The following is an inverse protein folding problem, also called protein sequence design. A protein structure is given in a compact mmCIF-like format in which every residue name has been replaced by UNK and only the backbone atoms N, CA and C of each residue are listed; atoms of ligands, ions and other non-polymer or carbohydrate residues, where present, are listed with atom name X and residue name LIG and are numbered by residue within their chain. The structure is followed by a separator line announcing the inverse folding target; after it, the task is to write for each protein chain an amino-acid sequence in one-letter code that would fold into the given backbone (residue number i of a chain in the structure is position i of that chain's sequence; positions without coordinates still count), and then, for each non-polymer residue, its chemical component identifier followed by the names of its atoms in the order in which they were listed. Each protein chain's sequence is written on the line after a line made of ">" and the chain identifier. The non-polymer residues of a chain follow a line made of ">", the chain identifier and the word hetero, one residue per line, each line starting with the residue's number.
data_IF_282185099547
#
_entry.id   IF_282185099547
#
_cell.length_a   1.000
_cell.length_b   1.000
_cell.length_c   1.000
_cell.angle_alpha   90.00
_cell.angle_beta   90.00
_cell.angle_gamma   90.00
#
_symmetry.space_group_name_H-M   'P 1'
#
loop_
_entity.id
_entity.type
_entity.pdbx_description
1 polymer ?
#
# COMPACT_ATOMS: atom_id res chain seq x y z
N UNK A 1 0.07 -12.76 8.83
CA UNK A 1 0.27 -11.66 7.75
C UNK A 1 0.24 -12.61 6.33
N UNK A 2 0.92 -13.34 6.16
CA UNK A 2 1.43 -14.29 5.06
C UNK A 2 0.15 -14.93 4.26
N UNK A 3 -0.67 -15.35 4.80
CA UNK A 3 -1.91 -16.26 4.47
C UNK A 3 -2.95 -15.08 3.71
N UNK A 4 -3.34 -13.63 4.37
CA UNK A 4 -3.88 -12.61 3.93
C UNK A 4 -3.08 -12.01 2.65
N UNK A 5 -1.95 -11.73 2.46
CA UNK A 5 -1.19 -11.31 1.10
C UNK A 5 -1.17 -11.98 0.60
N UNK A 6 -0.88 -13.72 0.41
CA UNK A 6 -1.50 -14.20 -0.93
C UNK A 6 -2.66 -14.75 -1.22
N UNK A 7 -3.96 -14.12 -0.35
CA UNK A 7 -4.96 -14.67 -0.61
C UNK A 7 -5.66 -12.86 -1.69
N UNK A 8 -4.84 -12.09 -1.16
CA UNK A 8 -5.62 -10.61 -1.85
C UNK A 8 -4.16 -10.50 -3.10
N UNK A 9 -3.29 -10.65 -3.08
CA UNK A 9 -2.35 -10.89 -4.27
C UNK A 9 -2.42 -11.61 -4.93
N UNK A 10 -2.62 -12.97 -4.73
CA UNK A 10 -3.02 -14.27 -5.53
C UNK A 10 -4.80 -13.79 -6.48
N UNK A 11 -5.79 -13.17 -5.87
CA UNK A 11 -6.95 -12.52 -6.48
C UNK A 11 -6.53 -11.72 -7.09
N UNK A 12 -5.73 -10.47 -6.89
CA UNK A 12 -5.46 -9.43 -7.72
C UNK A 12 -4.71 -10.06 -8.94
N UNK A 13 -3.76 -10.84 -9.33
CA UNK A 13 -2.79 -11.50 -10.01
C UNK A 13 -3.96 -12.23 -11.31
N UNK A 14 -5.13 -12.84 -10.60
CA UNK A 14 -6.06 -13.81 -11.29
C UNK A 14 -6.91 -12.48 -12.15
N UNK A 15 -7.19 -11.52 -11.55
CA UNK A 15 -7.98 -10.42 -12.07
C UNK A 15 -7.22 -9.49 -13.08
N UNK A 16 -5.72 -10.14 -13.24
CA UNK A 16 -4.70 -9.20 -14.40
C UNK A 16 -4.48 -10.08 -15.46
N UNK A 17 -4.78 -10.05 -16.57
CA UNK A 17 -4.98 -11.01 -18.25
C UNK A 17 -3.49 -10.74 -18.52
N UNK A 18 -2.60 -11.72 -19.09
CA UNK A 18 -1.30 -11.78 -20.22
C UNK A 18 -1.03 -10.59 -20.99
N UNK A 19 -2.49 -9.99 -21.36
CA UNK A 19 -2.91 -8.85 -22.60
C UNK A 19 -2.51 -7.40 -21.75
N UNK A 20 -2.77 -7.16 -20.33
CA UNK A 20 -2.95 -6.01 -19.16
C UNK A 20 -1.53 -5.08 -19.71
N UNK A 21 -1.24 -4.24 -19.83
CA UNK A 21 0.14 -3.02 -19.88
C UNK A 21 0.50 -3.09 -18.87
N UNK A 22 0.18 -3.30 -18.04
CA UNK A 22 0.61 -3.18 -16.28
C UNK A 22 1.41 -4.58 -15.71
N UNK A 23 2.60 -4.39 -17.08
CA UNK A 23 3.84 -5.20 -16.50
C UNK A 23 4.25 -5.27 -15.32
N UNK A 24 4.31 -4.10 -14.49
CA UNK A 24 4.41 -3.98 -13.34
C UNK A 24 4.15 -4.94 -12.56
N UNK A 25 2.77 -4.05 -11.74
CA UNK A 25 2.07 -5.32 -11.19
C UNK A 25 1.99 -6.56 -11.06
N UNK A 26 1.68 -6.82 -12.02
CA UNK A 26 1.87 -8.81 -12.75
C UNK A 26 3.09 -9.16 -12.34
N UNK A 27 4.54 -8.61 -12.33
CA UNK A 27 5.76 -8.92 -11.67
C UNK A 27 5.71 -8.98 -10.59
N UNK A 28 5.39 -7.42 -9.88
CA UNK A 28 5.44 -8.14 -8.24
C UNK A 28 4.16 -8.91 -7.88
N UNK A 29 3.12 -8.87 -8.24
CA UNK A 29 2.32 -9.90 -7.51
C UNK A 29 3.05 -11.78 -7.63
N UNK A 30 3.86 -12.00 -8.78
CA UNK A 30 4.29 -13.08 -9.27
C UNK A 30 5.59 -13.32 -8.06
N UNK A 31 6.25 -12.17 -7.62
CA UNK A 31 7.40 -12.31 -7.04
C UNK A 31 6.88 -12.78 -5.87
N UNK A 32 5.74 -11.91 -4.88
CA UNK A 32 5.73 -11.70 -4.15
C UNK A 32 4.83 -13.56 -3.70
N UNK A 33 4.15 -13.78 -4.36
CA UNK A 33 3.70 -15.10 -4.43
C UNK A 33 4.71 -16.48 -4.31
N UNK A 34 5.62 -16.06 -5.04
CA UNK A 34 6.86 -17.38 -5.11
C UNK A 34 7.46 -16.97 -3.96
N UNK A 35 8.07 -16.27 -3.35
CA UNK A 35 8.55 -15.95 -1.81
C UNK A 35 7.46 -16.27 -0.86
N UNK A 36 5.93 -16.14 -1.04
CA UNK A 36 5.39 -16.87 0.10
C UNK A 36 4.98 -18.74 -0.44
N UNK A 37 5.10 -19.07 -1.88
CA UNK A 37 5.22 -20.24 -1.77
C UNK A 37 6.61 -21.22 -1.02
N UNK A 38 7.71 -20.43 -1.22
CA UNK A 38 9.31 -20.93 -1.26
C UNK A 38 9.36 -20.87 0.36
N UNK A 39 8.49 -19.90 1.13
CA UNK A 39 8.86 -19.82 2.74
C UNK A 39 9.95 -19.16 2.77
N UNK A 40 10.22 -17.91 2.29
CA UNK A 40 11.04 -17.18 2.48
C UNK A 40 11.38 -16.28 3.45
N UNK A 41 12.25 -17.20 4.32
CA UNK A 41 12.76 -15.89 5.84
C UNK A 41 12.86 -14.82 5.68
N UNK A 42 12.51 -13.97 6.75
CA UNK A 42 12.86 -12.38 6.96
C UNK A 42 12.45 -11.55 5.55
N UNK A 43 11.54 -11.98 4.67
CA UNK A 43 11.29 -10.90 3.82
C UNK A 43 10.88 -9.28 3.99
N UNK A 44 11.04 -8.39 3.46
CA UNK A 44 11.08 -7.36 4.05
C UNK A 44 9.39 -6.76 4.23
N UNK A 45 8.69 -6.00 5.14
CA UNK A 45 7.56 -5.20 4.85
C UNK A 45 7.27 -4.46 3.27
N UNK A 46 8.38 -3.98 3.36
CA UNK A 46 8.00 -3.41 1.64
C UNK A 46 7.82 -4.65 0.24
N UNK A 47 8.63 -5.44 0.39
CA UNK A 47 8.26 -6.27 -0.93
C UNK A 47 7.33 -6.95 -1.13
N UNK A 48 6.38 -7.24 0.19
CA UNK A 48 4.74 -7.76 0.39
C UNK A 48 4.02 -6.37 0.23
N UNK A 49 4.17 -5.04 0.39
CA UNK A 49 3.14 -3.79 -0.11
C UNK A 49 3.64 -3.80 -1.46
N UNK A 50 4.76 -3.86 -1.98
CA UNK A 50 4.81 -3.43 -3.35
C UNK A 50 3.54 -3.97 -4.31
N UNK A 51 3.19 -5.16 -4.62
CA UNK A 51 1.74 -5.31 -5.29
C UNK A 51 0.64 -4.99 -4.97
N UNK A 52 0.40 -4.76 -3.76
CA UNK A 52 -0.50 -4.07 -3.18
C UNK A 52 -0.49 -1.95 -3.96
N UNK A 53 0.76 -1.53 -3.20
CA UNK A 53 0.46 -0.10 -4.16
C UNK A 53 0.84 0.02 -5.88
N UNK A 54 0.99 -0.93 -6.12
CA UNK A 54 1.30 -0.90 -7.43
C UNK A 54 -0.34 -1.07 -7.91
N UNK A 55 -1.00 -1.84 -7.38
CA UNK A 55 -2.45 -2.02 -7.48
C UNK A 55 -3.55 -1.15 -7.35
N UNK A 56 -3.22 -0.05 -6.39
CA UNK A 56 -3.96 0.91 -6.11
C UNK A 56 -3.49 2.46 -7.38
N UNK A 57 -2.33 2.13 -7.22
CA UNK A 57 -1.57 3.73 -7.96
C UNK A 57 -1.86 3.53 -9.33
N UNK A 58 -1.67 2.31 -10.02
CA UNK A 58 -2.08 2.28 -11.68
C UNK A 58 -3.52 2.41 -11.49
N UNK A 59 -4.81 2.01 -10.31
CA UNK A 59 -5.55 2.11 -11.14
C UNK A 59 -6.34 1.06 -12.26
N UNK A 60 -5.94 0.47 -12.21
CA UNK A 60 -6.36 -0.36 -12.86
C UNK A 60 -7.86 -0.98 -13.00
N UNK A 61 -8.74 -1.03 -12.16
CA UNK A 61 -9.78 -1.65 -12.14
C UNK A 61 -10.22 -1.10 -10.70
N UNK A 62 -11.39 -0.85 -10.67
CA UNK A 62 -11.95 -0.77 -8.83
C UNK A 62 -11.72 -1.77 -8.04
N UNK A 63 -12.34 -2.81 -8.59
CA UNK A 63 -12.25 -4.16 -7.95
C UNK A 63 -10.62 -4.50 -7.30
N UNK A 64 -9.45 -4.24 -8.17
CA UNK A 64 -8.18 -4.20 -7.95
C UNK A 64 -7.71 -3.19 -6.71
N UNK A 65 -7.82 -2.28 -6.92
CA UNK A 65 -8.09 -1.31 -5.31
C UNK A 65 -8.53 -1.54 -4.32
N UNK A 66 -10.12 -1.88 -4.66
CA UNK A 66 -11.02 -2.56 -3.50
C UNK A 66 -9.91 -3.57 -2.57
N UNK A 67 -9.42 -4.81 -3.60
CA UNK A 67 -8.56 -5.72 -2.73
C UNK A 67 -7.16 -5.18 -2.37
N UNK A 68 -6.85 -4.27 -2.93
CA UNK A 68 -5.61 -3.91 -2.10
C UNK A 68 -5.67 -3.08 -0.96
N UNK A 69 -6.58 -2.34 -0.81
CA UNK A 69 -7.14 -1.56 0.00
C UNK A 69 -7.32 -2.13 1.35
N UNK A 70 -8.14 -3.28 0.96
CA UNK A 70 -8.60 -4.47 2.07
C UNK A 70 -7.21 -5.33 2.62
N UNK A 71 -6.43 -5.38 1.91
CA UNK A 71 -5.83 -6.41 2.41
C UNK A 71 -4.92 -5.45 3.30
N UNK A 72 -4.72 -4.14 2.68
CA UNK A 72 -3.47 -3.16 3.86
C UNK A 72 -4.61 -2.78 4.90
N UNK A 73 -6.09 -2.32 5.34
CA UNK A 73 -6.55 -2.19 5.87
C UNK A 73 -6.76 -3.55 7.27
N UNK A 74 -6.27 -4.87 6.62
CA UNK A 74 -6.61 -5.72 7.43
C UNK A 74 -5.12 -5.71 8.26
N UNK A 75 -3.71 -5.69 7.18
CA UNK A 75 -2.40 -5.78 7.98
C UNK A 75 -2.39 -4.70 9.22
N UNK A 76 -2.91 -3.29 9.09
CA UNK A 76 -2.90 -2.48 10.01
C UNK A 76 -4.12 -2.90 11.11
N UNK A 77 -5.10 -3.51 11.08
CA UNK A 77 -6.36 -4.02 12.11
C UNK A 77 -5.39 -5.06 12.82
N UNK A 78 -4.96 -5.87 12.60
CA UNK A 78 -4.45 -6.93 13.40
C UNK A 78 -2.64 -6.79 13.56
N UNK A 79 -2.55 -5.46 13.51
CA UNK A 79 -1.06 -5.12 13.89
C UNK A 79 0.18 -5.93 13.13
N UNK A 80 -0.46 -6.21 12.21
CA UNK A 80 0.84 -7.38 11.11
C UNK A 80 1.93 -6.50 10.35
N UNK A 81 1.43 -5.17 10.28
CA UNK A 81 2.55 -4.02 9.85
C UNK A 81 2.41 -3.07 11.11
N UNK A 82 4.41 -2.65 11.56
CA UNK A 82 4.74 -1.40 12.32
C UNK A 82 4.76 -0.24 11.25
N UNK A 83 5.19 -1.02 10.19
CA UNK A 83 5.94 -0.06 8.81
C UNK A 83 6.87 1.67 10.05
N UNK A 84 7.64 1.05 10.20
CA UNK A 84 8.47 1.95 11.31
C UNK A 84 10.34 1.73 10.51
N UNK A 85 10.13 1.31 9.52
CA UNK A 85 11.36 0.77 8.30
C UNK A 85 11.22 2.05 7.58
N UNK A 86 12.44 2.40 7.16
CA UNK A 86 12.65 2.94 6.10
C UNK A 86 12.33 2.65 4.74
N UNK A 87 11.40 3.13 3.95
CA UNK A 87 11.67 2.88 2.61
C UNK A 87 12.67 3.03 1.70
N UNK A 88 12.93 1.92 0.82
CA UNK A 88 13.61 2.25 -0.44
C UNK A 88 13.68 3.43 -0.98
N UNK A 89 14.81 4.01 -1.52
CA UNK A 89 15.29 5.25 -2.15
C UNK A 89 14.51 5.27 -3.53
N UNK A 90 14.35 3.61 -4.30
CA UNK A 90 13.58 3.45 -5.37
C UNK A 90 12.00 3.45 -4.88
N UNK A 91 11.28 3.31 -4.03
CA UNK A 91 9.91 3.13 -4.06
C UNK A 91 9.67 4.23 -3.78
N UNK A 92 11.03 5.32 -3.06
CA UNK A 92 10.27 6.71 -2.62
C UNK A 92 10.02 7.59 -3.76
N UNK A 93 11.31 7.70 -4.66
CA UNK A 93 11.11 7.88 -5.91
C UNK A 93 9.86 7.65 -7.24
N UNK A 94 9.43 6.18 -6.57
CA UNK A 94 8.32 6.04 -7.62
C UNK A 94 7.04 6.69 -6.90
N UNK A 95 6.82 6.64 -5.31
CA UNK A 95 6.06 7.62 -5.30
C UNK A 95 5.45 8.86 -4.97
N UNK A 96 6.96 9.87 -4.98
CA UNK A 96 7.18 10.71 -5.84
C UNK A 96 6.56 10.96 -6.80
N UNK A 97 6.94 10.53 -7.79
CA UNK A 97 6.44 10.79 -9.23
C UNK A 97 4.84 10.21 -9.40
N UNK A 98 4.70 9.27 -9.28
CA UNK A 98 3.17 8.81 -9.27
C UNK A 98 2.20 9.77 -8.62
N UNK A 99 2.35 10.56 -7.56
CA UNK A 99 1.40 11.00 -6.09
C UNK A 99 2.06 12.60 -6.18
N UNK A 100 2.83 12.60 -7.44
CA UNK A 100 3.57 13.98 -7.47
C UNK A 100 3.74 14.79 -6.10
N UNK A 101 3.92 14.16 -5.60
CA UNK A 101 4.75 14.51 -3.79
C UNK A 101 5.41 15.38 -4.31
N UNK A 102 5.97 16.38 -3.42
CA UNK A 102 7.26 17.54 -3.20
C UNK A 102 7.91 17.38 -1.97
N UNK A 103 9.27 17.47 -1.41
CA UNK A 103 9.51 17.55 -0.40
C UNK A 103 9.26 18.27 1.00
N UNK A 104 8.54 19.08 0.04
CA UNK A 104 8.06 20.11 1.14
C UNK A 104 5.97 19.59 1.69
N UNK A 105 6.17 18.63 1.02
CA UNK A 105 4.72 17.88 1.15
C UNK A 105 4.72 16.41 1.86
N UNK A 106 5.83 15.87 1.84
CA UNK A 106 6.33 14.89 2.33
C UNK A 106 6.83 14.64 3.82
N UNK A 107 5.79 13.53 4.84
CA UNK A 107 6.63 13.11 5.90
C UNK A 107 8.07 12.57 5.75
N UNK A 108 9.26 13.39 5.92
CA UNK A 108 10.28 12.94 6.15
C UNK A 108 10.88 12.78 7.53
N UNK A 109 11.83 12.05 7.79
CA UNK A 109 12.66 12.02 8.95
C UNK A 109 13.93 12.49 8.82
N UNK A 110 14.42 13.08 10.28
CA UNK A 110 15.48 13.90 9.97
C UNK A 110 16.71 13.38 8.88
N UNK A 111 17.17 12.24 8.58
CA UNK A 111 17.55 11.44 7.50
C UNK A 111 16.82 11.11 6.14
N UNK A 112 16.03 12.44 6.23
CA UNK A 112 15.41 12.65 4.43
C UNK A 112 14.98 11.00 4.09
N UNK A 113 14.43 9.85 5.18
CA UNK A 113 13.53 9.03 4.69
C UNK A 113 12.40 8.83 4.82
N UNK A 114 11.72 8.21 4.20
CA UNK A 114 9.79 7.93 4.56
C UNK A 114 9.66 6.67 5.07
N UNK A 115 8.83 6.52 6.42
CA UNK A 115 8.76 5.61 6.81
C UNK A 115 7.30 4.78 6.18
N UNK A 116 7.58 3.41 5.71
CA UNK A 116 6.49 2.66 5.17
C UNK A 116 5.18 3.05 5.47
N UNK A 117 4.66 3.23 7.30
CA UNK A 117 3.72 3.70 7.42
C UNK A 117 3.58 5.20 6.97
N UNK A 118 4.09 5.77 6.11
CA UNK A 118 3.95 7.06 5.66
C UNK A 118 3.25 7.22 4.25
N UNK A 119 4.33 6.04 3.58
CA UNK A 119 3.71 5.73 2.37
C UNK A 119 2.50 4.84 2.05
N UNK A 120 1.92 3.85 2.83
CA UNK A 120 1.32 3.42 2.92
C UNK A 120 -0.28 4.63 3.18
N UNK A 121 0.33 5.24 4.26
CA UNK A 121 -1.09 6.05 4.29
C UNK A 121 -1.29 7.02 2.87
N UNK A 122 -0.23 7.56 2.65
CA UNK A 122 -0.51 8.10 1.21
C UNK A 122 -0.93 7.60 -0.27
N UNK A 123 -0.45 6.18 -0.25
CA UNK A 123 -0.95 5.80 -0.83
C UNK A 123 -2.65 5.15 -0.75
N UNK A 124 -3.12 5.21 0.39
CA UNK A 124 -4.54 4.84 0.72
C UNK A 124 -5.30 6.56 -0.18
N UNK A 125 -4.59 7.47 1.06
CA UNK A 125 -5.14 8.77 0.32
C UNK A 125 -5.58 9.32 -0.83
N UNK A 126 -4.64 8.74 -1.63
CA UNK A 126 -4.85 8.87 -3.48
C UNK A 126 -6.01 8.30 -3.91
N UNK A 127 -6.77 7.65 -3.07
CA UNK A 127 -7.99 7.26 -3.91
C UNK A 127 -9.34 7.85 -3.19
N UNK A 128 -9.10 9.61 -1.99
CA UNK A 128 -9.94 9.80 -1.96
C UNK A 128 -10.33 10.62 -2.67
N UNK A 129 -10.51 10.25 -3.82
CA UNK A 129 -11.58 10.92 -5.04
C UNK A 129 -11.74 10.30 -6.25
N UNK A 130 -11.75 8.65 -5.80
CA UNK A 130 -11.71 8.10 -6.46
C UNK A 130 -14.02 7.66 -6.69
N UNK A 131 -13.84 7.77 -8.57
CA UNK A 131 -15.64 7.73 -8.31
C UNK A 131 -16.27 6.35 -7.91
N UNK A 132 -16.03 5.31 -7.66
CA UNK A 132 -16.15 4.17 -6.88
C UNK A 132 -16.41 3.95 -5.49
N UNK A 133 -17.91 4.12 -5.31
CA UNK A 133 -18.27 3.87 -4.02
C UNK A 133 -17.60 3.21 -2.88
N UNK A 134 -17.35 1.37 -3.67
CA UNK A 134 -16.78 0.60 -2.83
C UNK A 134 -15.07 1.37 -2.34
N UNK A 135 -14.89 1.74 -3.58
CA UNK A 135 -13.67 1.70 -3.49
C UNK A 135 -13.51 3.37 -2.17
N UNK A 136 -14.19 4.32 -2.03
CA UNK A 136 -14.63 5.11 -1.30
C UNK A 136 -14.82 4.96 -0.07
N UNK A 137 -15.40 4.10 -0.03
CA UNK A 137 -16.07 2.88 1.85
C UNK A 137 -14.55 2.13 2.15
N UNK A 138 -13.70 2.09 1.48
CA UNK A 138 -12.81 1.29 1.77
C UNK A 138 -11.16 2.15 1.93
N UNK A 139 -11.35 3.19 1.07
CA UNK A 139 -10.43 4.28 1.43
C UNK A 139 -10.64 4.40 3.15
N UNK A 140 -12.13 4.91 3.32
CA UNK A 140 -12.28 5.54 4.56
C UNK A 140 -12.54 4.17 5.66
N UNK A 141 -12.13 3.18 5.74
CA UNK A 141 -12.04 1.87 6.31
C UNK A 141 -10.91 1.87 7.12
N UNK A 142 -9.78 2.07 6.04
CA UNK A 142 -7.85 1.85 5.96
C UNK A 142 -7.60 3.21 6.76
N UNK A 143 -8.37 4.20 6.24
CA UNK A 143 -7.77 5.58 7.05
C UNK A 143 -8.21 5.64 8.65
N UNK A 144 -9.50 5.40 8.65
CA UNK A 144 -9.88 5.29 10.35
C UNK A 144 -9.25 3.88 10.82
N UNK A 145 -8.78 2.65 10.28
CA UNK A 145 -7.75 1.85 10.82
C UNK A 145 -6.16 2.93 10.60
N UNK A 146 -6.02 3.46 10.45
CA UNK A 146 -4.45 3.35 10.57
C UNK A 146 -4.48 4.60 11.25
N UNK A 147 -5.79 5.06 11.70
CA UNK A 147 -5.69 6.63 12.68
C UNK A 147 -6.02 6.21 13.96
N UNK A 148 -6.68 5.19 14.11
CA UNK A 148 -7.00 4.19 15.53
C UNK A 148 -6.12 3.23 16.09
N UNK A 149 -5.20 2.35 14.99
CA UNK A 149 -4.17 1.74 15.54
C UNK A 149 -3.34 1.78 16.40
N UNK A 150 -3.51 1.09 17.60
CA UNK A 150 -2.26 1.36 18.70
C UNK A 150 -0.81 0.18 18.55
N UNK A 151 -1.24 -0.27 17.42
CA UNK A 151 0.16 -0.95 16.64
C UNK A 151 1.03 -0.60 15.43
N UNK A 152 0.61 0.81 14.93
CA UNK A 152 1.18 1.06 14.21
C UNK A 152 1.43 2.68 14.51
N UNK A 153 2.75 3.70 14.58
CA UNK A 153 2.55 5.06 15.04
C UNK A 153 2.45 5.63 13.59
N UNK A 154 1.39 6.54 13.42
CA UNK A 154 1.32 6.97 12.15
C UNK A 154 1.79 8.92 12.36
N UNK A 155 2.60 9.26 11.85
CA UNK A 155 3.13 10.54 11.96
C UNK A 155 2.12 11.46 12.08
N UNK A 156 2.56 12.84 12.80
CA UNK A 156 1.15 13.60 12.60
C UNK A 156 0.64 14.55 11.34
N UNK A 157 1.49 14.66 10.09
CA UNK A 157 1.71 15.33 8.52
C UNK A 157 0.37 13.53 7.91
N UNK A 158 0.80 12.56 8.22
CA UNK A 158 -0.08 11.46 7.00
C UNK A 158 -1.14 11.36 8.29
N UNK A 159 -1.31 11.76 9.63
CA UNK A 159 -2.33 11.20 10.19
C UNK A 159 -3.58 12.84 10.13
N UNK A 160 -2.98 13.76 9.72
CA UNK A 160 -3.81 15.11 9.50
C UNK A 160 -4.36 14.57 8.04
N UNK A 161 -3.22 14.28 6.97
CA UNK A 161 -3.69 13.87 5.44
C UNK A 161 -4.87 13.15 5.68
N UNK A 162 -4.77 12.14 6.09
CA UNK A 162 -5.65 10.99 6.27
C UNK A 162 -7.59 11.62 6.49
N UNK A 163 -7.27 12.12 7.45
CA UNK A 163 -8.20 13.15 7.76
C UNK A 163 -9.17 13.75 6.97
N UNK A 164 -8.80 14.37 6.13
CA UNK A 164 -8.41 15.82 4.84
C UNK A 164 -8.92 14.69 3.88
N UNK A 165 -8.68 13.11 3.89
CA UNK A 165 -9.28 12.39 2.42
C UNK A 165 -10.92 12.05 2.39
#
# INVERSE_FOLDING_TARGET
>A
MEVFIERAVGKIRKLLSRRDKDKELRESCDEVLSHLKAGTPNLSEETYFAPLFCAILTKHSSKTTCLALDCIEKLLAFGYMRGTAQITSALQAHLQRTLDLHEDNMNMTAKHGILLIDAVVEVICSCQDHIDNDVQLQVLKAVLTAATSTTCAVHEHSLLKSIRA
#
